data_IF_520618821289
#
_entry.id   IF_520618821289
#
_cell.length_a   1.000
_cell.length_b   1.000
_cell.length_c   1.000
_cell.angle_alpha   90.00
_cell.angle_beta   90.00
_cell.angle_gamma   90.00
#
_symmetry.space_group_name_H-M   'P 1'
#
loop_
_entity.id
_entity.type
_entity.pdbx_description
1 polymer ?
#
# COMPACT_ATOMS: atom_id res chain seq x y z
N UNK A 1 -26.78 1.69 -0.67
CA UNK A 1 -25.38 0.68 -0.93
C UNK A 1 -24.10 1.82 -0.75
N UNK A 2 -22.78 1.18 0.34
CA UNK A 2 -21.76 1.80 0.45
C UNK A 2 -20.85 1.41 -0.41
N UNK A 3 -19.86 2.61 -0.89
CA UNK A 3 -18.75 1.96 -2.02
C UNK A 3 -17.52 0.93 -1.89
N UNK A 4 -18.01 -0.40 -2.29
CA UNK A 4 -17.16 -1.69 -1.84
C UNK A 4 -16.47 -2.12 -3.25
N UNK A 5 -15.16 -2.18 -2.05
CA UNK A 5 -13.81 -2.33 -2.59
C UNK A 5 -13.43 -3.41 -3.03
N UNK A 6 -13.04 -4.46 -3.76
CA UNK A 6 -12.80 -5.53 -3.36
C UNK A 6 -10.97 -5.68 -4.13
N UNK A 7 -10.59 -6.45 -3.08
CA UNK A 7 -8.71 -6.55 -2.76
C UNK A 7 -8.66 -8.04 -3.03
N UNK A 8 -7.07 -7.96 -2.95
CA UNK A 8 -6.36 -9.23 -3.49
C UNK A 8 -5.34 -9.23 -2.13
N UNK A 9 -4.98 -10.40 -2.01
CA UNK A 9 -4.18 -10.46 -0.90
C UNK A 9 -3.31 -9.57 -0.61
N UNK A 10 -3.58 -8.93 0.46
CA UNK A 10 -2.19 -7.84 0.60
C UNK A 10 -0.64 -7.28 0.76
N UNK A 11 -0.16 -9.13 1.14
CA UNK A 11 1.21 -9.15 1.16
C UNK A 11 1.54 -9.36 -0.60
N UNK A 12 0.85 -9.29 -1.95
CA UNK A 12 1.20 -9.98 -2.58
C UNK A 12 0.38 -8.97 -4.05
N UNK A 13 -1.00 -8.58 -3.76
CA UNK A 13 -1.79 -7.99 -5.00
C UNK A 13 -1.03 -6.46 -5.15
N UNK A 14 -0.26 -6.06 -6.03
CA UNK A 14 0.37 -4.80 -6.00
C UNK A 14 -0.67 -3.68 -6.80
N UNK A 15 -1.64 -4.37 -7.48
CA UNK A 15 -2.96 -3.60 -7.80
C UNK A 15 -3.55 -2.92 -6.58
N UNK A 16 -4.25 -4.08 -5.97
CA UNK A 16 -4.74 -4.03 -4.86
C UNK A 16 -4.54 -2.52 -3.71
N UNK A 17 -2.75 -2.86 -3.49
CA UNK A 17 -2.34 -1.84 -2.79
C UNK A 17 -1.96 0.37 -3.46
N UNK A 18 -2.39 -0.39 -4.96
CA UNK A 18 -2.56 0.82 -5.79
C UNK A 18 -4.32 1.48 -5.21
N UNK A 19 -4.96 0.87 -5.51
CA UNK A 19 -6.24 1.11 -5.30
C UNK A 19 -6.36 1.44 -3.56
N UNK A 20 -6.03 0.75 -2.76
CA UNK A 20 -5.91 1.23 -1.01
C UNK A 20 -5.39 2.41 -0.90
N UNK A 21 -4.22 2.53 -1.56
CA UNK A 21 -3.54 4.17 -1.16
C UNK A 21 -4.79 5.16 -1.72
N UNK A 22 -5.16 4.99 -2.89
CA UNK A 22 -5.87 5.97 -3.24
C UNK A 22 -7.18 6.92 -2.27
N UNK A 23 -7.79 5.43 -1.57
CA UNK A 23 -9.12 5.80 -0.68
C UNK A 23 -8.41 6.04 0.13
N UNK A 24 -7.14 5.65 1.18
CA UNK A 24 -6.47 5.83 2.72
C UNK A 24 -5.86 7.22 2.51
N UNK A 25 -5.15 7.55 1.81
CA UNK A 25 -4.38 9.15 1.55
C UNK A 25 -5.02 10.18 1.36
N UNK A 26 -6.25 9.58 0.90
CA UNK A 26 -7.12 10.72 -0.26
C UNK A 26 -8.71 10.76 1.05
N UNK A 27 -9.11 9.93 2.43
CA UNK A 27 -9.95 10.14 3.25
C UNK A 27 -11.05 10.18 2.44
N UNK A 28 -11.01 8.88 1.44
CA UNK A 28 -11.99 8.45 1.17
C UNK A 28 -12.64 6.90 1.15
N UNK A 29 -14.32 6.98 1.97
CA UNK A 29 -14.64 5.83 2.79
C UNK A 29 -15.28 4.62 1.53
N UNK A 30 -14.88 3.83 2.25
CA UNK A 30 -15.18 2.21 1.55
C UNK A 30 -15.86 1.24 2.00
N UNK A 31 -16.27 0.24 1.78
CA UNK A 31 -16.50 -0.83 2.55
C UNK A 31 -15.46 -1.79 1.80
N UNK A 32 -14.57 -2.86 2.46
CA UNK A 32 -13.57 -3.04 1.95
C UNK A 32 -14.11 -4.85 1.91
N UNK A 33 -13.63 -6.19 0.74
CA UNK A 33 -13.98 -7.00 0.53
C UNK A 33 -12.87 -7.65 -0.03
N UNK A 34 -12.76 -8.74 0.76
CA UNK A 34 -11.77 -9.59 0.58
C UNK A 34 -11.64 -10.92 -0.18
N UNK A 35 -10.85 -11.13 -1.42
CA UNK A 35 -10.79 -12.57 -2.72
C UNK A 35 -9.95 -13.02 -1.80
N UNK A 36 -10.00 -14.75 -1.73
CA UNK A 36 -9.11 -15.57 -0.80
C UNK A 36 -8.63 -16.25 -2.04
N UNK A 37 -7.18 -15.75 -1.90
CA UNK A 37 -6.26 -16.42 -3.23
C UNK A 37 -6.32 -18.20 -3.16
N UNK A 38 -6.73 -18.74 -2.15
CA UNK A 38 -6.66 -20.02 -2.05
C UNK A 38 -7.71 -21.03 -2.18
N UNK A 39 -8.85 -20.10 -1.56
CA UNK A 39 -10.34 -20.49 -2.33
C UNK A 39 -10.63 -20.71 -3.75
N UNK A 40 -9.89 -20.19 -4.73
CA UNK A 40 -10.22 -20.70 -5.68
C UNK A 40 -9.61 -19.39 -6.47
N UNK A 41 -9.88 -19.01 -8.11
CA UNK A 41 -9.54 -17.79 -8.60
C UNK A 41 -10.01 -16.62 -8.54
N UNK A 42 -9.59 -15.89 -8.91
CA UNK A 42 -9.92 -14.48 -8.94
C UNK A 42 -10.89 -14.24 -9.52
N UNK A 43 -11.03 -14.48 -10.81
CA UNK A 43 -12.06 -14.33 -11.58
C UNK A 43 -13.11 -15.51 -11.80
N UNK A 44 -13.27 -16.41 -10.60
CA UNK A 44 -14.55 -17.42 -10.32
C UNK A 44 -15.22 -16.64 -9.16
N UNK A 45 -14.16 -15.80 -7.86
CA UNK A 45 -14.65 -15.33 -6.81
C UNK A 45 -15.28 -13.88 -7.18
N UNK A 46 -15.43 -13.14 -8.80
CA UNK A 46 -15.64 -11.92 -9.44
C UNK A 46 -17.15 -12.21 -9.82
N UNK A 47 -17.58 -13.78 -10.33
CA UNK A 47 -18.40 -13.51 -11.24
C UNK A 47 -19.67 -12.87 -10.54
N UNK A 48 -19.91 -12.36 -9.29
CA UNK A 48 -21.20 -12.15 -8.67
C UNK A 48 -21.19 -10.68 -9.07
N UNK A 49 -19.89 -10.28 -9.93
CA UNK A 49 -20.01 -8.37 -10.07
C UNK A 49 -19.44 -8.47 -11.54
N UNK A 50 -20.42 -8.95 -12.12
CA UNK A 50 -20.13 -8.53 -13.99
C UNK A 50 -19.57 -7.31 -13.81
N UNK A 51 -19.13 -6.90 -15.11
CA UNK A 51 -17.85 -7.76 -15.75
C UNK A 51 -16.53 -7.82 -15.09
N UNK A 52 -16.55 -7.94 -13.95
CA UNK A 52 -15.39 -7.93 -13.21
C UNK A 52 -14.72 -9.55 -13.37
N UNK A 53 -13.56 -9.57 -13.42
CA UNK A 53 -12.30 -10.77 -13.31
C UNK A 53 -11.16 -10.46 -12.76
N UNK A 54 -10.60 -9.52 -12.15
CA UNK A 54 -9.58 -9.13 -11.56
C UNK A 54 -9.80 -8.28 -10.36
N UNK A 55 -8.64 -8.10 -9.06
CA UNK A 55 -8.87 -7.28 -8.40
C UNK A 55 -7.56 -6.19 -8.42
N UNK A 56 -8.16 -4.83 -8.08
CA UNK A 56 -8.76 -4.25 -7.53
C UNK A 56 -10.04 -4.10 -8.17
N UNK A 57 -11.29 -4.25 -7.51
CA UNK A 57 -12.31 -3.47 -8.22
C UNK A 57 -13.59 -3.00 -7.28
N UNK A 58 -13.83 -1.65 -7.53
CA UNK A 58 -14.71 -0.70 -6.74
C UNK A 58 -16.29 -1.17 -7.90
N UNK A 59 -16.94 -0.99 -6.98
CA UNK A 59 -18.56 -1.27 -6.85
C UNK A 59 -19.04 0.17 -6.08
N UNK A 60 -19.56 0.62 -6.91
CA UNK A 60 -20.29 2.18 -6.31
C UNK A 60 -21.70 1.74 -6.11
N UNK A 61 -22.28 2.70 -5.37
CA UNK A 61 -23.69 2.74 -5.04
C UNK A 61 -25.14 2.58 -5.70
N UNK A 62 -24.54 3.70 -7.35
CA UNK A 62 -25.18 3.86 -8.54
C UNK A 62 -25.28 2.42 -9.00
N UNK A 63 -24.80 1.36 -8.70
CA UNK A 63 -24.00 0.38 -9.97
C UNK A 63 -22.95 0.44 -10.95
N UNK A 64 -22.51 1.45 -11.23
CA UNK A 64 -20.82 1.62 -11.77
C UNK A 64 -19.75 0.64 -10.92
N UNK A 65 -19.54 -0.52 -11.93
CA UNK A 65 -18.02 -1.16 -11.95
C UNK A 65 -17.02 -0.76 -12.27
N UNK A 66 -15.71 -0.73 -11.73
CA UNK A 66 -14.51 -0.38 -12.15
C UNK A 66 -13.60 -1.68 -11.83
N UNK A 67 -12.95 -2.36 -12.87
CA UNK A 67 -12.22 -3.05 -12.44
C UNK A 67 -10.55 -3.26 -12.64
N UNK A 68 -10.30 -1.87 -12.84
CA UNK A 68 -8.95 -1.50 -13.81
C UNK A 68 -8.37 -0.20 -12.21
N UNK A 69 -7.37 -0.65 -11.73
CA UNK A 69 -6.46 0.42 -10.79
C UNK A 69 -6.70 2.00 -11.42
N UNK A 70 -6.13 1.72 -12.75
CA UNK A 70 -6.04 3.63 -13.18
C UNK A 70 -6.90 3.93 -13.43
N UNK A 71 -8.79 2.91 -13.64
CA UNK A 71 -10.33 3.28 -14.17
C UNK A 71 -10.46 3.80 -12.83
N UNK A 72 -10.49 3.06 -11.82
CA UNK A 72 -10.43 3.49 -10.53
C UNK A 72 -9.93 4.59 -10.12
N UNK A 73 -8.86 4.98 -10.16
CA UNK A 73 -7.94 6.12 -9.76
C UNK A 73 -8.70 7.85 -10.56
N UNK A 74 -9.66 7.62 -12.02
CA UNK A 74 -10.00 8.71 -12.42
C UNK A 74 -11.37 8.59 -12.30
N UNK A 75 -11.65 7.90 -12.32
CA UNK A 75 -13.32 7.98 -11.57
C UNK A 75 -13.44 8.50 -10.30
N UNK A 76 -12.15 8.35 -9.24
CA UNK A 76 -12.40 8.88 -7.65
C UNK A 76 -11.55 10.19 -8.09
N UNK A 77 -11.23 10.51 -8.91
CA UNK A 77 -10.76 12.36 -9.44
C UNK A 77 -11.34 13.07 -10.22
N UNK A 78 -12.47 12.20 -10.59
CA UNK A 78 -13.68 12.67 -11.32
C UNK A 78 -14.91 13.30 -9.79
N UNK A 79 -15.18 12.30 -9.73
CA UNK A 79 -16.37 12.31 -8.38
C UNK A 79 -15.78 13.12 -7.12
N UNK A 80 -14.34 13.13 -6.54
CA UNK A 80 -14.11 14.08 -5.74
C UNK A 80 -12.77 14.75 -6.61
N UNK A 81 -13.42 15.62 -7.05
CA UNK A 81 -12.38 16.77 -7.82
C UNK A 81 -11.83 17.80 -6.29
N UNK A 82 -11.79 17.78 -5.81
CA UNK A 82 -11.31 18.90 -4.20
C UNK A 82 -10.56 17.75 -3.42
N UNK A 83 -10.54 16.58 -4.10
CA UNK A 83 -9.40 15.60 -2.74
C UNK A 83 -8.45 15.83 -3.30
N UNK A 84 -7.83 16.14 -4.28
CA UNK A 84 -6.02 16.59 -4.84
C UNK A 84 -5.65 15.57 -5.50
N UNK A 85 -6.65 14.31 -5.78
CA UNK A 85 -5.76 13.05 -6.46
C UNK A 85 -5.06 13.23 -7.87
N UNK A 86 -4.66 14.41 -8.22
CA UNK A 86 -3.83 15.09 -9.29
C UNK A 86 -3.83 16.23 -9.31
N UNK A 87 -2.39 16.50 -9.50
CA UNK A 87 -2.17 18.17 -9.15
C UNK A 87 -2.94 18.60 -9.92
N UNK A 88 -2.90 20.17 -9.05
CA UNK A 88 -3.86 20.96 -9.69
C UNK A 88 -2.84 21.97 -10.98
N UNK A 89 -2.05 22.24 -10.77
CA UNK A 89 -0.84 23.05 -11.80
C UNK A 89 -0.87 21.92 -13.39
N UNK A 90 -1.60 22.67 -14.57
CA UNK A 90 -1.26 21.67 -15.48
C UNK A 90 -0.30 20.40 -15.86
N UNK A 91 0.92 21.08 -16.08
CA UNK A 91 2.21 20.80 -16.14
C UNK A 91 2.42 19.65 -15.29
N UNK A 92 2.41 19.78 -14.15
CA UNK A 92 2.50 18.32 -12.95
C UNK A 92 1.57 17.14 -13.14
N UNK A 93 -0.16 18.12 -13.43
CA UNK A 93 -1.45 16.78 -13.63
C UNK A 93 -0.86 15.90 -15.03
N UNK A 94 0.32 17.10 -16.08
CA UNK A 94 0.16 16.31 -17.36
C UNK A 94 1.08 14.84 -17.28
N UNK A 95 2.39 15.64 -16.06
CA UNK A 95 3.72 14.52 -16.18
C UNK A 95 3.06 13.78 -14.94
N UNK A 96 2.10 13.76 -13.88
CA UNK A 96 1.58 12.74 -13.49
C UNK A 96 0.76 11.60 -13.69
N UNK A 97 0.24 12.49 -15.18
CA UNK A 97 -0.95 11.09 -15.35
C UNK A 97 -0.02 10.34 -16.63
N UNK A 98 0.97 10.76 -17.57
CA UNK A 98 2.00 10.20 -18.05
C UNK A 98 2.91 8.82 -17.25
N UNK A 99 3.10 9.41 -15.90
CA UNK A 99 3.90 8.45 -15.56
C UNK A 99 2.78 7.56 -14.26
N UNK A 100 1.74 7.48 -14.20
CA UNK A 100 0.85 6.58 -13.75
C UNK A 100 0.41 5.76 -14.72
N UNK A 101 0.03 5.89 -16.07
CA UNK A 101 0.09 4.82 -17.06
C UNK A 101 0.93 4.05 -17.96
N UNK A 102 1.86 5.12 -17.53
CA UNK A 102 3.29 4.21 -18.29
C UNK A 102 3.81 3.32 -16.91
N UNK A 103 3.56 3.61 -15.54
CA UNK A 103 3.11 2.35 -14.24
C UNK A 103 2.48 1.59 -14.69
N UNK A 104 1.38 1.97 -15.19
CA UNK A 104 0.32 0.81 -15.17
C UNK A 104 0.47 0.03 -16.37
N UNK A 105 0.98 0.35 -17.32
CA UNK A 105 1.26 -0.63 -18.83
C UNK A 105 2.54 -1.33 -18.94
N UNK A 106 3.50 -0.83 -18.26
CA UNK A 106 5.05 -0.97 -18.34
C UNK A 106 5.78 -1.78 -16.95
N UNK A 107 7.41 -1.76 -17.07
CA UNK A 107 7.65 -2.72 -16.21
C UNK A 107 7.48 -4.12 -16.26
N UNK A 108 6.97 -4.75 -17.12
CA UNK A 108 7.10 -6.08 -17.50
C UNK A 108 8.10 -6.94 -16.76
N UNK A 109 9.21 -6.76 -16.70
CA UNK A 109 10.84 -7.44 -15.90
C UNK A 109 10.70 -7.25 -15.05
N UNK A 110 10.59 -6.31 -14.31
CA UNK A 110 10.30 -5.83 -13.62
C UNK A 110 9.45 -6.38 -12.33
N UNK A 111 8.17 -6.45 -12.55
CA UNK A 111 6.99 -7.49 -12.16
C UNK A 111 7.00 -8.78 -12.31
N UNK A 112 7.95 -9.38 -13.14
CA UNK A 112 8.38 -10.72 -13.75
C UNK A 112 9.12 -11.45 -12.06
N UNK A 113 10.21 -10.48 -12.50
CA UNK A 113 11.38 -11.13 -11.83
C UNK A 113 11.32 -10.69 -10.07
N UNK A 114 10.61 -9.48 -9.78
CA UNK A 114 10.67 -9.36 -8.38
C UNK A 114 9.01 -9.27 -8.29
N UNK A 115 8.43 -9.80 -8.16
CA UNK A 115 7.22 -9.70 -7.92
C UNK A 115 6.29 -9.40 -6.29
N UNK A 116 5.31 -8.45 -5.59
CA UNK A 116 5.37 -7.59 -4.88
C UNK A 116 5.35 -8.83 -3.60
N UNK A 117 6.02 -8.56 -2.62
CA UNK A 117 5.96 -9.29 -1.47
C UNK A 117 6.07 -8.65 0.05
N UNK A 118 5.27 -8.50 0.34
CA UNK A 118 5.96 -7.49 1.91
C UNK A 118 5.58 -8.49 3.04
N UNK A 119 5.51 -9.76 2.75
CA UNK A 119 6.11 -10.28 4.07
C UNK A 119 7.52 -10.53 4.24
N UNK A 120 8.31 -10.59 3.12
CA UNK A 120 9.43 -10.92 2.87
C UNK A 120 10.71 -9.80 2.49
N UNK A 121 11.54 -9.71 2.89
CA UNK A 121 12.99 -8.95 2.18
C UNK A 121 14.19 -9.76 1.99
N UNK A 122 15.20 -9.37 0.82
CA UNK A 122 16.62 -9.90 0.53
C UNK A 122 16.97 -8.94 0.70
N UNK A 123 18.27 -9.22 1.07
CA UNK A 123 19.40 -8.57 0.67
C UNK A 123 19.87 -7.99 -0.47
N UNK A 124 19.89 -8.98 -1.27
CA UNK A 124 20.09 -8.45 -2.75
C UNK A 124 19.42 -10.00 -3.52
N UNK A 125 19.20 -9.41 -5.04
CA UNK A 125 18.13 -10.51 -6.15
C UNK A 125 19.35 -10.14 -7.26
N UNK A 126 19.48 -11.18 -8.33
CA UNK A 126 20.17 -11.18 -9.41
C UNK A 126 19.64 -10.12 -10.18
N UNK A 127 20.24 -9.47 -10.91
CA UNK A 127 20.15 -8.41 -11.66
C UNK A 127 20.05 -8.53 -13.10
N UNK A 128 19.32 -9.02 -13.83
CA UNK A 128 19.73 -9.24 -15.75
C UNK A 128 19.38 -8.01 -16.34
N UNK A 129 20.36 -7.89 -17.47
CA UNK A 129 20.10 -6.60 -18.28
C UNK A 129 18.81 -5.84 -18.80
N UNK A 130 17.85 -6.65 -18.85
CA UNK A 130 16.54 -6.14 -18.79
C UNK A 130 15.94 -5.79 -17.92
N UNK A 131 16.22 -6.14 -16.72
CA UNK A 131 15.82 -5.77 -14.91
C UNK A 131 16.56 -4.05 -14.74
N UNK A 132 17.72 -4.09 -15.26
CA UNK A 132 18.98 -3.10 -14.63
C UNK A 132 18.17 -1.77 -16.15
N UNK A 133 17.15 -2.26 -17.34
CA UNK A 133 16.80 -0.94 -18.35
C UNK A 133 15.71 -0.59 -17.66
N UNK A 134 14.36 -1.88 -17.18
CA UNK A 134 13.37 -1.10 -15.86
C UNK A 134 13.89 -0.10 -14.93
N UNK A 135 14.64 -0.47 -13.80
CA UNK A 135 15.25 0.29 -13.00
C UNK A 135 15.74 1.60 -13.46
N UNK A 136 16.91 1.32 -14.85
CA UNK A 136 17.11 3.17 -15.44
C UNK A 136 15.96 4.22 -15.90
N UNK A 137 14.70 3.35 -16.47
CA UNK A 137 13.74 3.91 -17.17
C UNK A 137 12.71 3.98 -15.95
N UNK A 138 12.85 3.43 -14.48
CA UNK A 138 12.54 4.29 -13.58
C UNK A 138 13.19 5.50 -12.87
N UNK A 139 14.18 5.64 -12.89
CA UNK A 139 15.31 7.12 -12.59
C UNK A 139 15.20 7.96 -13.72
N UNK A 140 14.80 7.74 -14.77
CA UNK A 140 14.67 8.57 -15.86
C UNK A 140 13.84 9.24 -15.83
N UNK A 141 12.39 8.50 -15.58
CA UNK A 141 11.26 8.77 -15.29
C UNK A 141 10.66 10.04 -14.35
N UNK A 142 11.13 9.11 -13.13
CA UNK A 142 10.93 10.12 -11.55
C UNK A 142 12.20 11.21 -11.88
N UNK A 143 13.58 11.03 -12.18
CA UNK A 143 14.45 12.26 -12.42
C UNK A 143 13.81 13.79 -13.37
N UNK A 144 12.78 13.21 -14.64
CA UNK A 144 12.10 14.00 -15.26
C UNK A 144 11.23 14.78 -14.80
N UNK A 145 10.09 14.13 -13.87
CA UNK A 145 9.16 14.72 -12.70
C UNK A 145 9.74 15.52 -12.00
N UNK A 146 10.62 15.48 -11.56
CA UNK A 146 11.22 15.86 -10.42
C UNK A 146 12.47 17.44 -10.64
N UNK A 147 13.06 17.28 -12.44
CA UNK A 147 13.40 18.29 -12.91
C UNK A 147 12.39 19.48 -13.24
N UNK A 148 10.87 19.01 -13.22
CA UNK A 148 10.17 19.77 -13.82
C UNK A 148 9.69 20.68 -12.70
N UNK A 149 9.29 20.02 -11.47
CA UNK A 149 8.89 20.24 -10.34
C UNK A 149 9.88 20.47 -9.24
N UNK A 150 10.40 21.64 -9.19
CA UNK A 150 12.11 21.37 -8.32
C UNK A 150 11.06 21.80 -6.68
N UNK A 151 11.89 20.89 -5.30
CA UNK A 151 11.23 21.43 -4.35
C UNK A 151 10.08 20.29 -3.67
N UNK A 152 9.27 19.76 -4.83
CA UNK A 152 8.44 18.79 -4.80
C UNK A 152 8.35 17.75 -3.62
N UNK A 153 9.54 17.58 -3.19
CA UNK A 153 10.26 16.24 -2.11
C UNK A 153 9.11 16.06 -1.42
N UNK A 154 9.04 15.03 -0.59
CA UNK A 154 9.45 13.74 -1.50
C UNK A 154 8.86 12.95 -3.08
N UNK A 155 7.65 13.47 -3.11
CA UNK A 155 6.78 13.22 -4.09
C UNK A 155 7.21 13.81 -5.39
N UNK A 156 6.17 13.21 -7.02
CA UNK A 156 7.18 13.48 -7.93
C UNK A 156 6.57 14.62 -8.25
N UNK A 157 5.10 14.76 -8.25
CA UNK A 157 4.89 16.88 -8.62
C UNK A 157 4.31 17.15 -8.07
N UNK A 158 4.53 17.29 -6.52
CA UNK A 158 4.13 18.54 -5.99
C UNK A 158 3.67 17.24 -4.51
N UNK A 159 2.28 17.90 -4.30
CA UNK A 159 1.94 16.57 -3.16
C UNK A 159 1.76 15.11 -3.88
N UNK A 160 1.17 14.59 -2.63
CA UNK A 160 1.13 13.09 -2.92
C UNK A 160 -0.21 13.01 -3.80
N UNK A 161 -0.03 12.30 -5.04
CA UNK A 161 -0.76 12.47 -6.30
C UNK A 161 -1.38 10.57 -6.41
N UNK A 162 -2.07 10.54 -7.29
CA UNK A 162 -2.12 8.78 -8.07
C UNK A 162 -0.78 8.17 -8.78
N UNK A 163 -0.01 8.95 -8.64
CA UNK A 163 1.48 8.57 -9.78
C UNK A 163 1.73 8.27 -8.66
N UNK A 164 2.34 8.61 -7.54
CA UNK A 164 2.85 8.27 -6.22
C UNK A 164 2.24 6.58 -6.02
N UNK A 165 1.03 6.69 -5.57
CA UNK A 165 0.31 5.05 -5.56
C UNK A 165 0.58 4.16 -6.34
N UNK A 166 0.74 4.66 -7.50
CA UNK A 166 0.81 3.49 -8.69
C UNK A 166 2.53 3.09 -8.34
N UNK A 167 3.17 3.42 -8.10
CA UNK A 167 5.03 3.69 -8.01
C UNK A 167 4.95 3.12 -6.60
N UNK A 168 4.25 2.91 -5.50
CA UNK A 168 4.50 2.50 -4.16
C UNK A 168 4.99 1.16 -4.15
N UNK A 169 4.19 -0.13 -5.40
CA UNK A 169 4.85 -1.44 -5.40
C UNK A 169 6.10 -1.68 -5.94
N UNK A 170 6.30 -0.46 -6.77
CA UNK A 170 8.04 -0.51 -7.17
C UNK A 170 8.88 0.13 -5.83
N UNK A 171 8.61 0.80 -5.62
CA UNK A 171 9.43 1.05 -4.40
C UNK A 171 9.31 -0.12 -3.13
N UNK A 172 8.06 -0.97 -3.07
CA UNK A 172 8.78 -2.23 -2.26
C UNK A 172 8.89 -2.98 -2.68
N UNK A 173 9.08 -3.22 -4.31
CA UNK A 173 10.50 -4.04 -4.72
C UNK A 173 11.27 -4.16 -4.84
N UNK A 174 12.08 -2.29 -5.67
CA UNK A 174 13.40 -2.11 -5.06
C UNK A 174 14.17 -1.99 -3.84
N UNK A 175 12.91 -1.72 -2.62
CA UNK A 175 14.22 -2.11 -1.61
C UNK A 175 13.67 -3.72 -1.02
N UNK A 176 12.44 -4.58 -1.12
CA UNK A 176 12.30 -5.84 -0.75
C UNK A 176 13.20 -6.67 -1.34
N UNK A 177 13.67 -6.24 -2.63
CA UNK A 177 14.50 -7.28 -3.28
C UNK A 177 16.23 -6.74 -3.45
N UNK A 178 16.44 -5.61 -2.49
CA UNK A 178 17.37 -5.07 -2.73
C UNK A 178 18.38 -4.93 -3.65
N UNK A 179 17.76 -4.15 -4.51
CA UNK A 179 18.21 -3.71 -6.39
C UNK A 179 18.26 -2.23 -5.92
N UNK A 180 19.18 -2.21 -6.56
CA UNK A 180 20.04 -1.02 -7.03
C UNK A 180 19.18 0.29 -7.47
N UNK A 181 19.55 1.42 -6.58
CA UNK A 181 18.96 2.80 -7.15
C UNK A 181 19.68 3.77 -6.73
N UNK A 182 19.75 5.17 -7.71
CA UNK A 182 20.44 6.40 -7.33
C UNK A 182 20.07 7.32 -6.27
N UNK A 183 20.66 7.97 -5.41
CA UNK A 183 20.66 8.40 -4.29
C UNK A 183 18.98 9.37 -4.45
N UNK A 184 18.82 9.90 -5.61
CA UNK A 184 17.40 10.52 -5.99
C UNK A 184 16.25 9.57 -6.06
N UNK A 185 16.54 7.99 -6.43
CA UNK A 185 15.31 7.18 -6.56
C UNK A 185 15.29 6.35 -5.03
N UNK A 186 16.34 6.62 -4.13
CA UNK A 186 16.13 5.97 -2.67
C UNK A 186 15.65 6.97 -1.78
N UNK A 187 15.69 8.14 -1.48
CA UNK A 187 14.63 9.03 -1.24
C UNK A 187 13.37 8.85 -1.78
N UNK A 188 13.21 8.77 -2.68
CA UNK A 188 11.63 8.23 -3.01
C UNK A 188 11.13 6.82 -2.83
N UNK A 189 12.06 6.20 -2.51
CA UNK A 189 12.09 4.67 -2.28
C UNK A 189 11.57 4.84 -0.72
N UNK A 190 11.99 5.17 -0.13
CA UNK A 190 12.39 5.42 1.50
C UNK A 190 11.04 6.31 1.67
N UNK A 191 10.59 7.11 1.36
CA UNK A 191 9.42 7.79 1.43
C UNK A 191 7.76 7.22 1.44
N UNK A 192 7.82 6.48 0.44
CA UNK A 192 7.18 5.22 0.22
C UNK A 192 6.88 3.87 1.21
N UNK A 193 8.16 3.95 1.88
CA UNK A 193 8.45 2.88 2.95
C UNK A 193 8.32 3.97 4.25
N UNK A 194 8.00 4.87 4.59
CA UNK A 194 7.95 5.50 5.86
C UNK A 194 6.63 5.76 5.55
N UNK A 195 5.39 5.82 5.06
CA UNK A 195 4.17 6.04 4.36
C UNK A 195 3.59 5.76 5.21
N UNK A 196 2.62 6.37 5.99
CA UNK A 196 1.91 5.50 7.22
C UNK A 196 0.71 4.50 6.54
N UNK A 197 0.03 5.15 5.28
CA UNK A 197 -0.85 4.35 4.57
C UNK A 197 -0.36 3.18 4.25
N UNK A 198 1.35 3.28 3.42
CA UNK A 198 1.38 1.93 3.15
C UNK A 198 1.97 1.16 4.26
N UNK A 199 2.62 1.53 5.18
CA UNK A 199 2.63 0.77 6.48
C UNK A 199 1.54 -0.22 6.88
N UNK A 200 0.27 0.62 7.45
CA UNK A 200 -0.74 -0.08 7.94
C UNK A 200 -0.87 -1.03 6.77
N UNK A 201 -1.19 -1.00 5.15
CA UNK A 201 -1.01 -1.73 4.57
C UNK A 201 -0.36 -3.49 4.37
N UNK A 202 0.93 -2.59 4.85
CA UNK A 202 2.11 -3.96 5.42
C UNK A 202 1.57 -4.69 6.35
N UNK A 203 1.17 -3.91 7.75
CA UNK A 203 0.80 -4.63 8.76
C UNK A 203 -0.29 -5.39 8.28
N UNK A 204 -1.40 -4.98 7.82
CA UNK A 204 -2.26 -6.17 7.33
C UNK A 204 -2.04 -6.83 6.51
N UNK A 205 -0.85 -6.91 5.89
CA UNK A 205 -0.07 -8.07 5.07
C UNK A 205 0.55 -8.79 5.84
N UNK A 206 0.70 -9.14 6.50
CA UNK A 206 1.13 -9.88 7.61
C UNK A 206 0.41 -10.88 8.72
N UNK A 207 -1.18 -10.45 8.45
CA UNK A 207 -2.13 -11.21 9.20
C UNK A 207 -3.12 -11.80 8.34
N UNK A 208 -3.25 -11.09 7.47
CA UNK A 208 -4.11 -11.46 6.72
C UNK A 208 -3.80 -12.48 5.19
N UNK A 209 -4.82 -13.58 5.29
CA UNK A 209 -4.28 -14.87 4.22
C UNK A 209 -3.16 -15.31 4.61
N UNK A 210 -3.03 -16.61 3.70
CA UNK A 210 -1.96 -17.51 4.30
C UNK A 210 -0.24 -16.69 3.25
N UNK A 211 0.63 -16.94 3.97
CA UNK A 211 1.73 -17.17 3.09
C UNK A 211 1.72 -18.01 1.86
N UNK A 212 2.09 -17.60 0.86
CA UNK A 212 1.84 -18.06 -0.98
C UNK A 212 3.47 -18.80 -0.94
N UNK A 213 3.87 -19.75 -0.98
CA UNK A 213 5.42 -19.66 -0.87
C UNK A 213 5.55 -19.91 -2.51
N UNK A 214 4.80 -19.96 -3.61
CA UNK A 214 5.39 -19.50 -4.87
C UNK A 214 5.71 -17.82 -4.95
N UNK A 215 5.99 -16.96 -4.13
CA UNK A 215 6.47 -15.90 -4.22
C UNK A 215 7.49 -15.80 -3.61
N UNK A 216 7.96 -16.64 -2.88
CA UNK A 216 9.03 -16.94 -2.36
C UNK A 216 10.61 -16.96 -2.81
N UNK A 217 11.37 -16.33 -3.01
CA UNK A 217 12.70 -16.74 -3.61
C UNK A 217 13.97 -16.84 -2.89
N UNK A 218 14.61 -18.09 -3.35
CA UNK A 218 15.50 -18.50 -2.59
C UNK A 218 17.23 -17.14 -2.88
N UNK A 219 16.76 -16.48 -2.52
CA UNK A 219 17.74 -15.21 -2.26
C UNK A 219 17.85 -14.87 -0.89
N UNK A 220 19.39 -14.70 -0.29
CA UNK A 220 19.60 -14.03 1.21
C UNK A 220 18.33 -13.17 1.92
N UNK A 221 17.65 -13.47 2.58
CA UNK A 221 16.71 -12.86 2.98
C UNK A 221 17.48 -11.70 4.36
N UNK A 222 16.89 -10.42 4.29
CA UNK A 222 17.40 -9.63 5.18
C UNK A 222 16.24 -9.10 5.76
N UNK A 223 16.02 -8.32 6.91
CA UNK A 223 14.95 -7.64 7.81
C UNK A 223 14.23 -6.31 6.91
N UNK A 224 12.87 -6.42 6.54
CA UNK A 224 12.37 -5.22 6.11
C UNK A 224 12.79 -3.77 6.19
N UNK A 225 13.48 -3.32 4.81
CA UNK A 225 14.23 -2.33 4.95
C UNK A 225 13.41 -0.58 5.56
N UNK A 226 11.94 -0.52 5.71
CA UNK A 226 11.20 0.33 6.30
C UNK A 226 11.30 1.04 7.79
N UNK A 227 11.12 1.65 7.94
CA UNK A 227 11.35 2.35 9.38
C UNK A 227 10.64 0.86 10.11
N UNK A 228 11.16 0.87 11.27
CA UNK A 228 10.99 -0.49 12.15
C UNK A 228 10.49 -0.09 13.36
N UNK A 229 9.28 -1.08 13.64
CA UNK A 229 7.91 -0.94 13.89
C UNK A 229 8.39 -0.52 15.63
N UNK A 230 7.49 0.15 16.90
CA UNK A 230 7.83 0.42 18.12
C UNK A 230 7.59 -0.71 18.37
N UNK A 231 8.15 -0.72 19.74
CA UNK A 231 8.02 -2.51 20.48
C UNK A 231 6.48 -2.64 21.19
N UNK A 232 5.47 -3.78 20.40
CA UNK A 232 4.31 -4.15 20.90
C UNK A 232 4.68 -5.60 20.55
N UNK A 233 3.57 -6.14 21.86
CA UNK A 233 3.18 -7.41 22.05
C UNK A 233 1.47 -7.54 22.23
N UNK A 234 0.82 -8.44 21.56
CA UNK A 234 0.20 -9.11 22.75
C UNK A 234 -0.37 -9.55 24.17
N UNK A 235 -0.68 -9.34 24.74
CA UNK A 235 -0.98 -9.52 26.17
C UNK A 235 -2.42 -9.92 26.84
N UNK A 236 -2.68 -11.24 27.64
CA UNK A 236 -3.61 -11.60 28.17
C UNK A 236 -4.29 -10.84 29.23
N UNK A 237 -3.30 -10.12 30.11
CA UNK A 237 -3.70 -9.80 31.22
C UNK A 237 -2.97 -7.94 31.42
N UNK A 238 -3.85 -7.48 32.07
CA UNK A 238 -3.28 -5.72 32.25
C UNK A 238 -4.91 -4.77 32.50
N UNK A 239 -4.17 -3.87 32.34
CA UNK A 239 -5.42 -2.77 32.70
C UNK A 239 -5.44 -1.87 31.31
N UNK A 240 -6.09 -1.67 30.40
CA UNK A 240 -6.05 -0.62 29.15
C UNK A 240 -6.12 0.56 29.62
N UNK A 241 -5.65 1.59 29.12
CA UNK A 241 -5.44 2.73 29.68
C UNK A 241 -6.82 3.68 29.12
N UNK A 242 -6.84 3.03 27.74
CA UNK A 242 -8.53 3.09 27.09
C UNK A 242 -9.24 2.48 27.11
N UNK A 243 -10.84 3.15 27.35
CA UNK A 243 -11.40 2.49 27.68
C UNK A 243 -12.97 2.36 26.49
N UNK A 244 -12.29 2.07 25.07
CA UNK A 244 -13.01 2.17 23.66
C UNK A 244 -11.78 2.05 22.84
N UNK A 245 -11.65 0.48 21.97
CA UNK A 245 -11.17 0.74 20.41
C UNK A 245 -11.03 1.98 20.17
N UNK A 246 -9.60 2.12 19.84
CA UNK A 246 -9.58 3.60 19.10
C UNK A 246 -9.66 3.30 17.13
N UNK A 247 -10.48 2.46 17.05
CA UNK A 247 -10.52 2.46 15.67
C UNK A 247 -12.42 2.42 15.34
N UNK A 248 -12.75 2.02 16.44
CA UNK A 248 -14.54 1.28 16.12
C UNK A 248 -15.36 1.64 17.15
N UNK A 249 -14.68 2.48 18.15
CA UNK A 249 -15.43 2.65 19.55
C UNK A 249 -16.17 1.82 20.24
N UNK A 250 -16.29 0.76 19.84
CA UNK A 250 -16.29 -0.65 21.34
C UNK A 250 -15.67 -1.11 21.90
N UNK A 251 -16.35 -1.43 22.69
CA UNK A 251 -15.89 -2.07 24.51
C UNK A 251 -14.41 -2.65 24.01
N UNK A 252 -13.34 -2.82 24.69
CA UNK A 252 -12.10 -3.33 25.08
C UNK A 252 -12.40 -4.68 25.30
N UNK A 253 -11.67 -5.89 24.71
CA UNK A 253 -11.95 -7.36 24.52
C UNK A 253 -10.40 -7.70 24.60
N UNK A 254 -9.81 -7.24 23.75
CA UNK A 254 -7.86 -7.65 23.55
C UNK A 254 -7.24 -6.60 24.12
N UNK A 255 -6.02 -6.65 24.43
CA UNK A 255 -5.29 -5.96 25.29
C UNK A 255 -3.35 -6.08 24.09
N UNK A 256 -2.77 -4.83 23.78
CA UNK A 256 -1.35 -5.16 23.27
C UNK A 256 -0.31 -4.59 24.84
N UNK A 257 0.36 -4.70 24.95
CA UNK A 257 1.60 -3.77 25.21
C UNK A 257 2.32 -3.05 24.12
N UNK A 258 2.42 -1.83 24.32
CA UNK A 258 3.02 -0.75 22.93
C UNK A 258 3.78 -0.01 23.35
N UNK A 259 4.99 0.00 23.41
CA UNK A 259 5.59 1.06 24.30
C UNK A 259 5.94 0.92 26.14
N UNK A 260 5.51 -0.33 26.13
CA UNK A 260 5.39 -0.41 28.12
C UNK A 260 3.89 -0.06 28.03
N UNK A 261 3.24 0.73 27.59
CA UNK A 261 1.75 1.15 27.88
C UNK A 261 0.78 -0.15 27.25
N UNK A 262 -0.71 0.01 28.00
CA UNK A 262 -1.39 -1.30 28.13
C UNK A 262 -2.38 -0.71 26.95
N UNK A 263 -2.94 -1.03 25.96
CA UNK A 263 -3.84 -0.65 25.24
C UNK A 263 -4.80 -1.46 24.28
N UNK A 264 -6.25 -0.74 24.64
CA UNK A 264 -7.32 -2.02 24.48
C UNK A 264 -7.76 -1.87 23.28
N UNK A 265 -8.29 -2.85 22.53
CA UNK A 265 -8.77 -3.10 21.08
C UNK A 265 -10.37 -4.05 21.18
N UNK A 266 -10.77 -3.59 19.73
CA UNK A 266 -12.85 -4.46 20.27
C UNK A 266 -12.22 -6.14 20.23
N UNK A 267 -11.32 -6.47 19.32
CA UNK A 267 -10.81 -7.68 18.44
C UNK A 267 -9.63 -7.77 18.38
N UNK A 268 -8.73 -9.18 18.06
CA UNK A 268 -7.64 -9.83 17.98
C UNK A 268 -7.19 -8.80 16.78
N UNK A 269 -7.89 -8.81 15.81
CA UNK A 269 -7.51 -8.29 14.43
C UNK A 269 -7.19 -6.33 14.75
N UNK A 270 -7.99 -5.78 15.29
CA UNK A 270 -7.71 -4.35 15.40
C UNK A 270 -6.26 -4.92 16.36
N UNK A 271 -6.03 -5.28 17.61
CA UNK A 271 -5.16 -5.57 18.17
C UNK A 271 -3.58 -5.88 17.31
N UNK A 272 -3.78 -7.25 16.42
CA UNK A 272 -2.83 -7.75 15.94
C UNK A 272 -1.93 -6.96 14.83
N UNK A 273 -2.86 -6.06 14.38
CA UNK A 273 -2.30 -4.86 13.17
C UNK A 273 -1.83 -3.82 13.46
N UNK A 274 -1.87 -3.48 14.87
CA UNK A 274 -1.26 -2.43 15.61
C UNK A 274 0.10 -3.04 16.19
N UNK A 275 0.12 -4.23 16.79
CA UNK A 275 1.48 -5.04 17.10
C UNK A 275 2.21 -5.08 16.18
N UNK A 276 1.61 -5.44 14.43
CA UNK A 276 2.59 -5.63 13.63
C UNK A 276 3.04 -3.91 13.48
N UNK A 277 2.88 -3.08 13.16
CA UNK A 277 3.40 -1.79 13.17
C UNK A 277 2.11 -0.70 13.85
N UNK A 278 2.49 -0.27 15.57
CA UNK A 278 1.93 0.99 16.02
C UNK A 278 2.35 1.79 15.45
N UNK A 279 3.30 2.55 15.05
CA UNK A 279 4.05 3.91 14.53
C UNK A 279 2.91 4.08 12.98
N UNK A 280 2.60 3.24 12.47
CA UNK A 280 1.35 3.49 11.44
C UNK A 280 0.70 3.91 11.40
N UNK A 281 -0.33 3.67 13.17
CA UNK A 281 -1.82 4.16 13.57
C UNK A 281 -2.10 5.48 14.07
N UNK A 282 -2.26 6.67 13.34
CA UNK A 282 -2.37 7.91 14.18
C UNK A 282 -3.46 7.90 15.10
N UNK A 283 -4.29 7.06 15.62
CA UNK A 283 -5.56 6.96 16.46
C UNK A 283 -4.45 6.46 17.92
N UNK A 284 -3.78 5.01 17.52
CA UNK A 284 -3.14 4.62 18.43
C UNK A 284 -1.86 5.90 18.81
N UNK A 285 -0.84 6.33 18.03
CA UNK A 285 -0.06 7.36 18.42
C UNK A 285 -0.76 8.16 19.06
N UNK A 286 -2.05 8.63 18.91
CA UNK A 286 -2.50 9.74 19.84
C UNK A 286 -2.72 9.38 21.06
N UNK A 287 -2.71 8.15 21.04
CA UNK A 287 -2.68 7.44 22.91
C UNK A 287 -1.30 7.31 23.67
N UNK A 288 -0.42 7.31 22.90
CA UNK A 288 0.75 7.00 23.01
C UNK A 288 0.98 8.41 23.89
N UNK A 289 1.29 9.75 23.03
CA UNK A 289 1.57 10.80 23.25
C UNK A 289 0.78 11.61 24.56
N UNK A 290 -0.33 11.24 24.87
CA UNK A 290 -0.89 11.15 26.27
C UNK A 290 0.11 10.96 27.72
#
# INVERSE_FOLDING_TARGET
MSKELYFGDPAYSSWSLRAWLLFDRFGIDYEPIWVDFLSGSVADQMKPIPPARTVPTLRLPDGAVLWESLAIAEELASRYPDAGLWPSDPSARATARSLAAEMHAGFGTLRNECPMHLRTAYAEAPSSPALEADLRRLELIWDHARSKHPGSEPWLCGGYSIADAFFAPVAARIAGYGLSASPSARIYVDAHLADPAFRRWRAIGQLRGERLPWYDRDYPRADWPGPKPLNAEAIEDGTAENTACPFSGKPVTDLAKIEGRVIGFCNSFCRDKVVADAGAWPEVMALLAR
#
